data_IF_722380055399
#
_entry.id   IF_722380055399
#
_cell.length_a   1.000
_cell.length_b   1.000
_cell.length_c   1.000
_cell.angle_alpha   90.00
_cell.angle_beta   90.00
_cell.angle_gamma   90.00
#
_symmetry.space_group_name_H-M   'P 1'
#
loop_
_entity.id
_entity.type
_entity.pdbx_description
1 polymer ?
#
# COMPACT_ATOMS: atom_id res chain seq x y z
N UNK A 1 -0.45 -12.13 17.87
CA UNK A 1 0.22 -10.84 17.74
C UNK A 1 -0.93 -9.96 17.49
N UNK A 2 -0.99 -9.02 18.44
CA UNK A 2 -1.93 -7.68 17.83
C UNK A 2 -0.70 -6.96 17.74
N UNK A 3 -1.25 -5.39 17.43
CA UNK A 3 -0.97 -4.30 16.92
C UNK A 3 0.02 -3.96 17.86
N UNK A 4 -0.11 -3.68 18.80
CA UNK A 4 0.94 -3.41 20.12
C UNK A 4 2.44 -4.31 19.55
N UNK A 5 2.48 -5.13 19.55
CA UNK A 5 4.07 -5.60 19.32
C UNK A 5 4.67 -5.23 18.04
N UNK A 6 3.98 -5.00 16.64
CA UNK A 6 4.06 -3.66 15.93
C UNK A 6 4.56 -2.38 16.35
N UNK A 7 3.78 -1.83 17.22
CA UNK A 7 4.40 -0.37 17.79
C UNK A 7 5.45 -0.43 18.77
N UNK A 8 6.07 -1.55 19.17
CA UNK A 8 6.58 -1.94 20.03
C UNK A 8 8.23 -2.14 19.18
N UNK A 9 8.13 -2.64 18.27
CA UNK A 9 9.15 -3.28 17.63
C UNK A 9 9.06 -2.86 15.66
N UNK A 10 9.58 -1.78 15.52
CA UNK A 10 9.53 -1.26 14.48
C UNK A 10 10.18 -1.91 13.30
N UNK A 11 11.44 -2.75 13.38
CA UNK A 11 12.27 -3.66 12.52
C UNK A 11 10.72 -5.03 12.43
N UNK A 12 10.20 -5.55 13.55
CA UNK A 12 9.06 -6.28 13.25
C UNK A 12 7.82 -6.04 12.66
N UNK A 13 7.50 -4.78 12.61
CA UNK A 13 7.08 -4.52 11.42
C UNK A 13 7.16 -4.19 10.39
N UNK A 14 8.14 -3.92 9.96
CA UNK A 14 8.33 -3.78 8.47
C UNK A 14 8.71 -5.42 8.06
N UNK A 15 9.47 -6.07 8.79
CA UNK A 15 9.22 -7.64 8.36
C UNK A 15 7.62 -7.98 8.28
N UNK A 16 6.98 -7.73 8.72
CA UNK A 16 5.10 -8.18 9.15
C UNK A 16 5.39 -7.91 8.09
N UNK A 17 5.19 -6.30 7.44
CA UNK A 17 4.57 -5.53 5.74
C UNK A 17 5.20 -6.24 4.72
N UNK A 18 5.92 -6.69 5.24
CA UNK A 18 6.85 -7.41 3.72
C UNK A 18 6.28 -8.91 3.18
N UNK A 19 6.02 -9.87 4.63
CA UNK A 19 6.31 -10.60 4.54
C UNK A 19 4.65 -10.73 4.01
N UNK A 20 3.87 -10.19 4.33
CA UNK A 20 2.49 -9.62 4.04
C UNK A 20 2.19 -9.41 2.40
N UNK A 21 3.19 -9.03 1.74
CA UNK A 21 3.57 -8.76 0.24
C UNK A 21 2.11 -9.29 -0.76
N UNK A 22 1.64 -10.77 -0.68
CA UNK A 22 1.42 -10.96 -1.93
C UNK A 22 -0.11 -10.34 -1.78
N UNK A 23 -0.49 -10.39 -0.52
CA UNK A 23 -2.05 -10.25 0.26
C UNK A 23 -2.39 -8.51 0.07
N UNK A 24 -1.24 -7.74 0.18
CA UNK A 24 -1.19 -6.01 0.09
C UNK A 24 -1.14 -5.64 -1.63
N UNK A 25 -0.92 -6.68 -2.25
CA UNK A 25 -0.47 -6.28 -3.33
C UNK A 25 -1.87 -6.38 -4.38
N UNK A 26 -3.11 -7.36 -3.83
CA UNK A 26 -4.32 -7.32 -4.04
C UNK A 26 -5.14 -6.58 -3.24
N UNK A 27 -4.95 -6.56 -2.30
CA UNK A 27 -5.49 -5.03 -1.39
C UNK A 27 -5.39 -3.48 -2.07
N UNK A 28 -3.99 -3.38 -2.65
CA UNK A 28 -3.59 -2.23 -3.20
C UNK A 28 -4.50 -1.94 -4.81
N UNK A 29 -4.09 -3.32 -5.72
CA UNK A 29 -5.35 -3.18 -6.60
C UNK A 29 -7.28 -2.67 -6.16
N UNK A 30 -7.77 -3.39 -5.43
CA UNK A 30 -9.01 -2.90 -4.73
C UNK A 30 -8.80 -1.94 -4.63
N UNK A 31 -7.68 -0.91 -3.54
CA UNK A 31 -8.33 0.20 -3.05
C UNK A 31 -7.84 1.19 -4.07
N UNK A 32 -7.15 1.13 -5.44
CA UNK A 32 -6.97 1.52 -6.81
C UNK A 32 -8.32 1.94 -7.47
N UNK A 33 -9.06 0.29 -7.43
CA UNK A 33 -10.43 0.49 -8.10
C UNK A 33 -11.14 1.05 -7.21
N UNK A 34 -11.11 1.46 -6.32
CA UNK A 34 -12.29 1.95 -5.67
C UNK A 34 -12.14 3.31 -5.00
N UNK A 35 -11.09 3.71 -5.23
CA UNK A 35 -10.80 5.22 -4.62
C UNK A 35 -9.45 5.92 -6.19
N UNK A 36 -10.23 5.89 -7.22
CA UNK A 36 -8.84 6.35 -7.88
C UNK A 36 -8.70 7.70 -8.15
N UNK A 37 -7.31 8.20 -8.39
CA UNK A 37 -7.43 9.54 -8.28
C UNK A 37 -6.37 10.11 -6.59
N UNK A 38 -5.73 9.19 -6.23
CA UNK A 38 -5.14 9.59 -4.70
C UNK A 38 -3.94 9.33 -4.76
N UNK A 39 -3.19 9.91 -3.82
CA UNK A 39 -1.64 9.95 -4.20
C UNK A 39 -1.44 8.79 -3.12
N UNK A 40 0.01 8.29 -3.52
CA UNK A 40 0.33 7.62 -2.75
C UNK A 40 -0.36 7.80 -0.79
N UNK A 41 0.20 8.76 -0.23
CA UNK A 41 -0.22 8.81 0.72
C UNK A 41 -1.77 8.79 1.39
N UNK A 42 -2.36 8.94 0.48
CA UNK A 42 -3.73 8.77 0.94
C UNK A 42 -4.17 7.68 0.77
N UNK A 43 -3.48 6.84 -0.23
CA UNK A 43 -4.04 5.59 -0.15
C UNK A 43 -3.60 4.45 1.01
N UNK A 44 -2.95 4.94 1.75
CA UNK A 44 -2.07 4.12 2.70
C UNK A 44 -3.34 3.67 3.43
N UNK A 45 -3.98 4.61 3.86
CA UNK A 45 -5.27 3.99 5.52
C UNK A 45 -6.47 2.68 4.55
N UNK A 46 -6.44 3.00 2.82
CA UNK A 46 -7.41 2.36 2.23
C UNK A 46 -6.40 0.81 2.04
N UNK A 47 -5.51 0.45 2.02
CA UNK A 47 -4.50 -0.24 1.93
C UNK A 47 -3.78 -1.22 3.25
N UNK A 48 -3.70 -0.31 4.26
CA UNK A 48 -2.54 -0.51 5.44
C UNK A 48 -3.70 -0.57 6.80
N UNK A 49 -5.17 -0.84 6.96
CA UNK A 49 -6.22 -0.73 7.80
C UNK A 49 -6.06 -1.30 8.80
N UNK A 50 -4.90 -2.54 8.87
CA UNK A 50 -4.67 -3.17 9.68
C UNK A 50 -3.48 -2.87 10.47
N UNK A 51 -2.72 -1.43 10.56
CA UNK A 51 -1.46 -1.31 10.47
C UNK A 51 -1.96 0.20 11.67
N UNK A 52 -1.26 0.57 12.53
CA UNK A 52 -1.31 1.88 13.54
C UNK A 52 -0.57 2.54 12.57
N UNK A 53 -1.12 4.17 12.75
CA UNK A 53 -0.89 5.25 11.73
C UNK A 53 0.05 5.44 12.39
N UNK A 54 0.93 5.38 13.48
CA UNK A 54 2.17 5.38 13.61
C UNK A 54 3.25 5.05 12.44
N UNK A 55 2.98 4.51 11.91
CA UNK A 55 3.73 3.29 10.89
C UNK A 55 3.22 3.72 9.69
N UNK A 56 2.53 4.73 9.68
CA UNK A 56 2.35 5.09 8.69
C UNK A 56 2.91 5.46 7.31
N UNK A 57 4.38 5.90 7.73
CA UNK A 57 5.41 6.46 7.05
C UNK A 57 6.10 5.88 6.40
N UNK A 58 5.96 4.18 6.84
CA UNK A 58 6.63 3.04 6.60
C UNK A 58 6.03 2.04 5.74
N UNK A 59 4.75 2.45 5.82
CA UNK A 59 3.16 1.71 4.79
C UNK A 59 3.54 2.38 3.75
N UNK A 60 3.54 3.86 3.87
CA UNK A 60 3.40 4.51 2.58
C UNK A 60 4.77 4.15 1.78
N UNK A 61 6.29 3.84 2.45
CA UNK A 61 7.39 3.10 1.44
C UNK A 61 6.96 2.16 1.05
N UNK A 62 6.25 0.83 1.12
CA UNK A 62 5.51 -0.29 0.92
C UNK A 62 4.63 -0.13 -0.12
N UNK A 63 4.10 0.60 0.03
CA UNK A 63 2.84 0.71 -0.90
C UNK A 63 3.08 1.16 -2.24
N UNK A 64 4.31 2.40 -2.10
CA UNK A 64 4.92 3.24 -3.50
C UNK A 64 5.66 2.05 -3.92
N UNK A 65 6.50 1.18 -3.74
CA UNK A 65 7.00 -0.10 -3.96
C UNK A 65 5.80 -0.68 -5.01
N UNK A 66 4.44 -1.26 -4.73
CA UNK A 66 3.73 -2.29 -5.01
C UNK A 66 3.18 -1.25 -6.29
N UNK A 67 3.13 0.25 -5.92
CA UNK A 67 2.11 0.93 -7.11
C UNK A 67 3.27 1.08 -7.48
N UNK A 68 4.84 1.20 -7.82
CA UNK A 68 5.45 1.25 -9.04
C UNK A 68 6.05 0.13 -9.79
N UNK A 69 5.95 -1.13 -8.74
CA UNK A 69 5.51 -2.66 -9.86
C UNK A 69 4.43 -2.94 -10.71
N UNK A 70 3.40 -2.16 -10.02
CA UNK A 70 1.80 -2.33 -10.89
C UNK A 70 2.40 -1.48 -12.29
N UNK A 71 2.38 -0.33 -12.08
CA UNK A 71 3.31 0.81 -13.14
C UNK A 71 3.87 0.12 -13.87
N UNK A 72 4.84 -0.53 -13.70
CA UNK A 72 5.53 -1.38 -14.60
C UNK A 72 5.32 -2.46 -15.58
N UNK A 73 4.13 -3.24 -15.18
CA UNK A 73 3.16 -3.89 -15.34
C UNK A 73 2.14 -3.59 -15.89
N UNK A 74 2.09 -2.27 -16.00
CA UNK A 74 1.02 -1.51 -16.92
C UNK A 74 -0.55 -1.76 -16.08
N UNK A 75 -0.52 -2.08 -15.04
CA UNK A 75 -1.79 -2.05 -14.04
C UNK A 75 -2.24 -0.98 -13.47
N UNK A 76 -1.23 0.13 -13.23
CA UNK A 76 -1.57 1.45 -13.00
C UNK A 76 -1.18 2.39 -13.67
N UNK A 77 -1.87 3.45 -13.18
CA UNK A 77 -1.02 4.63 -14.23
C UNK A 77 -1.22 5.67 -12.91
N UNK A 78 0.31 6.63 -13.17
CA UNK A 78 0.53 7.46 -12.15
C UNK A 78 0.36 9.09 -13.25
N UNK A 79 -0.33 9.72 -12.52
CA UNK A 79 -0.48 11.44 -13.21
C UNK A 79 -0.43 12.17 -11.97
N UNK A 80 0.92 13.18 -12.32
CA UNK A 80 0.55 14.44 -10.85
C UNK A 80 0.93 13.95 -9.96
N UNK A 81 1.25 12.64 -9.32
CA UNK A 81 1.56 12.38 -7.83
C UNK A 81 0.18 11.23 -7.58
N UNK A 82 -0.71 10.96 -8.44
CA UNK A 82 -1.85 10.76 -8.38
C UNK A 82 -1.91 8.88 -9.19
N UNK A 83 -2.80 8.17 -8.40
CA UNK A 83 -2.82 7.01 -8.84
C UNK A 83 -3.84 6.36 -9.54
N UNK A 84 -3.86 5.73 -10.54
CA UNK A 84 -4.99 4.85 -11.43
C UNK A 84 -5.27 4.27 -11.41
N UNK A 85 -5.99 2.85 -11.27
CA UNK A 85 -5.92 1.62 -12.28
C UNK A 85 -5.80 1.64 -13.88
N UNK A 86 -5.45 0.70 -13.94
CA UNK A 86 -5.74 0.23 -15.71
C UNK A 86 -6.89 -0.39 -15.70
N UNK A 87 -7.86 0.08 -16.71
CA UNK A 87 -9.33 -0.73 -16.99
C UNK A 87 -8.34 -1.88 -17.71
N UNK A 88 -9.03 -3.05 -17.25
CA UNK A 88 -8.86 -4.40 -18.30
C UNK A 88 -10.43 -4.89 -18.49
N UNK A 89 -9.84 -4.96 -19.79
CA UNK A 89 -10.77 -5.22 -20.87
C UNK A 89 -11.59 -6.75 -20.43
#
# INVERSE_FOLDING_TARGET
>A
PGHGELIRDPVRAIDWIIDHRLEREAKVLVALQANPGLSTRELVPHVYQDVPEKLYRLAERSLLAHLEKLLEEDRAIRTDGVWTPVATA
#
